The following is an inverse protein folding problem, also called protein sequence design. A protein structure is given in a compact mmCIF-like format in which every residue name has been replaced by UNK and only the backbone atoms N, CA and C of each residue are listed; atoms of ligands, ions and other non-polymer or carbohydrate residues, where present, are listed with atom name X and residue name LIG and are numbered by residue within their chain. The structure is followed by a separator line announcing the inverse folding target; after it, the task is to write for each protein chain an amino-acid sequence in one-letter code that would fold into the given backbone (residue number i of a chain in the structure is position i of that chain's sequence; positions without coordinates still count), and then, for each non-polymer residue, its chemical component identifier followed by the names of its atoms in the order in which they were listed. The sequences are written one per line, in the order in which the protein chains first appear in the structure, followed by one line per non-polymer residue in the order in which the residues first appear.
data_IF_876283501961
#
_entry.id   IF_876283501961
#
_cell.length_a   1.000
_cell.length_b   1.000
_cell.length_c   1.000
_cell.angle_alpha   90.00
_cell.angle_beta   90.00
_cell.angle_gamma   90.00
#
_symmetry.space_group_name_H-M   'P 1'
#
loop_
_entity.id
_entity.type
_entity.pdbx_description
1 polymer ?
#
# COMPACT_ATOMS: atom_id res chain seq x y z
N UNK A 1 -21.66 -24.49 12.77
CA UNK A 1 -21.85 -23.43 13.64
C UNK A 1 -19.87 -23.20 14.56
N UNK A 2 -19.50 -23.95 15.50
CA UNK A 2 -18.60 -23.23 16.09
C UNK A 2 -17.38 -23.45 14.78
N UNK A 3 -17.55 -24.71 14.12
CA UNK A 3 -16.26 -24.88 13.28
C UNK A 3 -16.04 -23.97 11.85
N UNK A 4 -17.24 -23.33 11.65
CA UNK A 4 -17.59 -22.26 10.40
C UNK A 4 -17.24 -21.11 11.31
N UNK A 5 -17.49 -20.60 11.94
CA UNK A 5 -17.31 -19.54 12.66
C UNK A 5 -15.43 -19.30 12.76
N UNK A 6 -15.37 -20.49 13.28
CA UNK A 6 -13.70 -20.87 13.93
C UNK A 6 -12.80 -20.09 12.00
N UNK A 7 -13.19 -21.29 10.83
CA UNK A 7 -12.83 -20.78 9.81
C UNK A 7 -13.02 -19.56 8.98
N UNK A 8 -13.84 -19.11 9.53
CA UNK A 8 -14.39 -17.18 8.98
C UNK A 8 -13.13 -16.42 9.92
N UNK A 9 -13.37 -17.00 11.09
CA UNK A 9 -12.05 -15.76 11.81
C UNK A 9 -10.72 -16.04 11.47
N UNK A 10 -10.31 -17.45 11.15
CA UNK A 10 -8.83 -17.32 11.15
C UNK A 10 -9.16 -16.58 9.48
N UNK A 11 -9.93 -16.96 8.23
CA UNK A 11 -9.35 -16.20 7.15
C UNK A 11 -9.51 -14.68 7.33
N UNK A 12 -10.05 -14.35 8.37
CA UNK A 12 -10.24 -12.84 8.58
C UNK A 12 -8.82 -12.53 9.16
N UNK A 13 -8.06 -13.30 10.05
CA UNK A 13 -6.89 -12.61 10.71
C UNK A 13 -5.65 -13.13 9.50
N UNK A 14 -5.51 -14.28 8.72
CA UNK A 14 -4.69 -14.31 7.84
C UNK A 14 -4.80 -12.66 6.39
N UNK A 15 -5.84 -12.60 6.60
CA UNK A 15 -6.22 -10.90 5.65
C UNK A 15 -5.28 -10.05 6.11
N UNK A 16 -5.72 -9.88 7.90
CA UNK A 16 -5.08 -8.87 8.17
C UNK A 16 -3.65 -8.93 8.33
N UNK A 17 -2.90 -10.01 8.78
CA UNK A 17 -1.40 -10.75 8.46
C UNK A 17 -0.73 -10.17 7.06
N UNK A 18 -1.67 -10.74 5.89
CA UNK A 18 -1.07 -10.57 5.05
C UNK A 18 -1.45 -8.89 4.17
N UNK A 19 -2.01 -7.88 4.76
CA UNK A 19 -2.16 -6.76 4.77
C UNK A 19 -1.01 -5.94 5.49
N UNK A 20 -0.54 -6.36 6.70
CA UNK A 20 0.44 -5.64 7.66
C UNK A 20 1.26 -5.73 6.63
N UNK A 21 1.75 -7.16 6.31
CA UNK A 21 3.11 -7.73 5.65
C UNK A 21 3.18 -6.60 3.99
N UNK A 22 2.17 -6.38 3.71
CA UNK A 22 2.10 -5.91 1.96
C UNK A 22 2.20 -4.19 2.07
N UNK A 23 1.73 -3.43 3.34
CA UNK A 23 1.81 -1.74 3.48
C UNK A 23 3.23 -1.88 4.09
N UNK A 24 3.72 -2.82 5.06
CA UNK A 24 5.25 -2.66 5.73
C UNK A 24 6.50 -2.88 4.58
N UNK A 25 6.16 -3.49 3.69
CA UNK A 25 6.79 -4.08 2.24
C UNK A 25 6.88 -2.52 1.44
N UNK A 26 5.59 -2.18 0.69
CA UNK A 26 5.41 -0.50 0.23
C UNK A 26 5.81 0.39 1.07
N UNK A 27 5.80 1.01 1.97
CA UNK A 27 6.18 1.89 2.90
C UNK A 27 7.93 1.97 2.85
N UNK A 28 8.33 0.43 3.37
CA UNK A 28 9.83 0.57 2.76
C UNK A 28 10.46 0.95 1.25
N UNK A 29 9.88 0.20 0.47
CA UNK A 29 10.34 0.75 -0.67
C UNK A 29 10.57 2.26 -1.32
N UNK A 30 8.42 2.73 -0.78
CA UNK A 30 8.76 3.78 -1.15
C UNK A 30 9.63 5.14 -0.37
N UNK A 31 9.77 4.97 0.70
CA UNK A 31 9.94 5.58 2.29
C UNK A 31 11.31 5.60 1.88
N UNK A 32 12.40 4.32 2.09
CA UNK A 32 13.68 4.10 2.34
C UNK A 32 14.15 3.85 1.02
N UNK A 33 13.62 2.81 0.20
CA UNK A 33 14.67 2.66 -1.29
C UNK A 33 14.47 3.92 -2.43
N UNK A 34 13.21 4.28 -2.09
CA UNK A 34 13.02 5.29 -2.92
C UNK A 34 12.54 4.76 -4.06
N UNK A 35 11.87 3.71 -4.37
CA UNK A 35 10.86 2.99 -5.36
C UNK A 35 9.66 3.34 -5.55
N UNK A 36 9.64 4.60 -6.34
CA UNK A 36 7.99 5.25 -6.10
C UNK A 36 7.55 4.80 -7.60
N UNK A 37 5.95 4.38 -6.60
CA UNK A 37 5.26 3.38 -7.18
C UNK A 37 4.49 2.48 -6.55
N UNK A 38 5.59 1.51 -6.24
CA UNK A 38 5.08 0.25 -5.26
C UNK A 38 3.51 0.44 -4.69
N UNK A 39 3.09 -0.57 -4.87
CA UNK A 39 1.46 -0.79 -4.40
C UNK A 39 1.40 -1.95 -3.55
N UNK A 40 0.57 -2.10 -2.34
CA UNK A 40 0.37 -2.86 -1.45
C UNK A 40 -0.61 -3.95 -2.61
N UNK A 41 -0.81 -5.03 -2.05
CA UNK A 41 -1.67 -6.18 -2.84
C UNK A 41 -2.11 -7.07 -2.26
N UNK A 42 -3.16 -7.21 -1.51
CA UNK A 42 -3.86 -8.09 -0.94
C UNK A 42 -4.71 -9.27 -1.06
N UNK A 43 -4.49 -10.10 -1.17
CA UNK A 43 -5.11 -11.35 -2.09
C UNK A 43 -6.36 -11.86 -1.43
N UNK A 44 -7.72 -11.65 -1.79
CA UNK A 44 -8.67 -12.15 -0.82
C UNK A 44 -8.96 -10.63 -0.13
N UNK A 45 -8.81 -9.50 -0.24
CA UNK A 45 -9.57 -8.05 0.76
C UNK A 45 -10.54 -8.21 -0.30
N UNK A 46 -11.83 -7.66 1.02
CA UNK A 46 -12.73 -7.64 0.54
C UNK A 46 -14.06 -6.88 1.45
N UNK A 47 -14.51 -6.22 1.30
CA UNK A 47 -15.14 -5.18 2.61
C UNK A 47 -14.48 -4.04 2.87
N UNK A 48 -14.16 -3.61 4.28
CA UNK A 48 -13.11 -3.17 4.71
C UNK A 48 -11.79 -3.41 4.98
N UNK A 49 -11.12 -4.37 4.78
CA UNK A 49 -9.65 -4.49 4.26
C UNK A 49 -9.24 -4.56 2.65
N UNK A 50 -10.46 -4.39 1.74
CA UNK A 50 -10.38 -3.69 1.11
C UNK A 50 -10.27 -2.09 0.59
N UNK A 51 -11.05 -1.61 1.24
CA UNK A 51 -10.83 -0.23 1.69
C UNK A 51 -9.73 0.72 1.91
N UNK A 52 -8.96 -0.54 3.25
CA UNK A 52 -7.81 -0.10 3.78
C UNK A 52 -6.51 0.09 2.94
N UNK A 53 -6.90 -1.26 1.91
CA UNK A 53 -5.99 -1.16 1.18
C UNK A 53 -5.47 -0.06 -0.01
N UNK A 54 -6.73 -0.36 -0.63
CA UNK A 54 -7.05 1.29 -1.40
C UNK A 54 -6.88 2.49 -1.12
N UNK A 55 -6.82 2.71 0.19
CA UNK A 55 -6.77 4.13 1.09
C UNK A 55 -5.15 4.42 1.05
N UNK A 56 -4.66 3.46 1.61
CA UNK A 56 -2.98 2.97 1.47
C UNK A 56 -2.16 3.22 0.23
N UNK A 57 -2.75 2.53 -1.12
CA UNK A 57 -2.30 2.48 -2.15
C UNK A 57 -2.77 3.79 -3.08
N UNK A 58 -3.70 4.74 -2.61
CA UNK A 58 -3.83 5.73 -2.74
C UNK A 58 -3.04 6.91 -2.20
N UNK A 59 -2.94 7.18 -0.91
CA UNK A 59 -1.39 8.17 -0.13
C UNK A 59 0.06 7.34 -0.56
N UNK A 60 0.21 6.52 -1.17
CA UNK A 60 1.65 6.12 -1.92
C UNK A 60 1.48 6.38 -2.98
N UNK A 61 0.59 6.56 -3.89
CA UNK A 61 -0.12 7.10 -5.15
C UNK A 61 0.28 8.60 -5.42
N UNK A 62 -0.21 9.35 -4.24
CA UNK A 62 -0.14 10.99 -4.00
C UNK A 62 0.75 11.03 -4.09
N UNK A 63 1.72 10.35 -2.85
CA UNK A 63 3.25 10.76 -2.58
C UNK A 63 4.38 10.53 -3.60
N UNK A 64 4.02 9.46 -4.41
CA UNK A 64 5.26 9.03 -5.80
C UNK A 64 4.60 10.31 -6.70
N UNK A 65 3.59 10.80 -6.52
CA UNK A 65 3.36 11.83 -8.18
C UNK A 65 4.21 13.35 -7.55
N UNK A 66 4.02 13.82 -6.16
CA UNK A 66 4.32 14.73 -5.71
C UNK A 66 6.17 14.72 -5.53
N UNK A 67 6.73 13.52 -5.20
CA UNK A 67 8.25 13.51 -5.48
C UNK A 67 8.76 13.33 -7.23
N UNK A 68 8.03 12.95 -7.95
CA UNK A 68 8.21 13.28 -9.57
C UNK A 68 8.13 14.52 -9.85
N UNK A 69 7.18 15.15 -9.70
CA UNK A 69 6.46 16.56 -9.88
C UNK A 69 7.70 17.57 -9.06
N UNK A 70 8.38 17.39 -8.06
CA UNK A 70 9.52 17.81 -7.42
C UNK A 70 10.74 17.93 -8.32
N UNK A 71 10.83 16.82 -8.71
CA UNK A 71 12.62 16.17 -9.54
C UNK A 71 12.02 17.04 -10.75
N UNK A 72 10.48 17.06 -11.41
CA UNK A 72 10.56 18.21 -12.52
C UNK A 72 10.93 19.45 -12.85
N UNK A 73 10.44 19.77 -11.36
CA UNK A 73 10.64 21.26 -11.29
C UNK A 73 12.31 21.72 -10.75
N UNK A 74 12.38 20.83 -9.88
CA UNK A 74 14.11 21.14 -10.09
C UNK A 74 14.98 20.50 -11.09
N UNK A 75 14.31 20.15 -11.88
CA UNK A 75 15.34 19.81 -13.15
C UNK A 75 14.83 21.59 -14.07
N UNK A 76 13.80 21.61 -14.36
CA UNK A 76 13.57 22.50 -14.77
C UNK A 76 14.32 24.13 -14.52
N UNK A 77 14.76 24.15 -13.42
CA UNK A 77 15.38 25.26 -12.39
C UNK A 77 16.61 25.06 -12.92
N UNK A 78 17.48 23.84 -12.98
CA UNK A 78 18.57 23.57 -13.14
C UNK A 78 18.95 23.94 -14.71
N UNK A 79 17.97 23.85 -15.56
CA UNK A 79 18.21 24.05 -16.55
C UNK A 79 17.65 25.68 -17.73
N UNK A 80 17.21 26.11 -16.49
CA UNK A 80 16.96 27.68 -17.01
C UNK A 80 18.11 28.38 -16.43
#
# INVERSE_FOLDING_TARGET
EMLELKNTVNTMVDQLSAFGAEVTRVAREIGVEGELGGQAQVPGAAGTWKDLTDSVNTAFRNLTGQVRNIAQVTTAVANG
#
